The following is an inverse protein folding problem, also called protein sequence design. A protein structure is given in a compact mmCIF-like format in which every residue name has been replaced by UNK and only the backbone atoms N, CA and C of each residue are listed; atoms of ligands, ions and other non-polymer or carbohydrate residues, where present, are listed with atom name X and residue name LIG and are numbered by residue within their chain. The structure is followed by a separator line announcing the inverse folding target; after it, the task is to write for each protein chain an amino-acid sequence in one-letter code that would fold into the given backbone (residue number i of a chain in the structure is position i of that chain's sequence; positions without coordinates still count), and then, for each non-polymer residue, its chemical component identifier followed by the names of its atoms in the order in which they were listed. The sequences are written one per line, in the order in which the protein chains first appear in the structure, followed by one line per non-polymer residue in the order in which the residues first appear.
data_IF_201778558073
#
_entry.id   IF_201778558073
#
_cell.length_a   1.000
_cell.length_b   1.000
_cell.length_c   1.000
_cell.angle_alpha   90.00
_cell.angle_beta   90.00
_cell.angle_gamma   90.00
#
_symmetry.space_group_name_H-M   'P 1'
#
loop_
_entity.id
_entity.type
_entity.pdbx_description
1 polymer ?
#
# COMPACT_ATOMS: atom_id res chain seq x y z
N UNK A 1 10.39 -37.13 -2.00
CA UNK A 1 9.78 -35.99 -1.20
C UNK A 1 9.19 -34.86 -1.99
N UNK A 2 8.10 -35.21 -2.74
CA UNK A 2 7.70 -33.86 -3.42
C UNK A 2 5.80 -33.46 -2.67
N UNK A 3 6.22 -33.49 -1.37
CA UNK A 3 5.29 -33.37 -0.38
C UNK A 3 4.18 -32.60 -0.35
N UNK A 4 4.62 -31.22 -1.06
CA UNK A 4 3.56 -30.17 -0.99
C UNK A 4 4.03 -29.24 -2.04
N UNK A 5 3.12 -29.48 -3.47
CA UNK A 5 3.43 -28.38 -4.60
C UNK A 5 2.91 -27.02 -4.11
N UNK A 6 3.75 -26.15 -3.98
CA UNK A 6 3.42 -24.77 -3.20
C UNK A 6 2.74 -24.25 -4.80
N UNK A 7 1.98 -23.19 -4.26
CA UNK A 7 1.36 -22.26 -5.08
C UNK A 7 2.56 -21.56 -5.91
N UNK A 8 2.44 -21.14 -7.35
CA UNK A 8 3.16 -19.93 -7.76
C UNK A 8 3.60 -18.85 -6.62
N UNK A 9 4.86 -18.57 -6.61
CA UNK A 9 5.05 -17.34 -5.55
C UNK A 9 4.46 -16.42 -6.18
N UNK A 10 3.71 -15.16 -4.92
CA UNK A 10 2.94 -14.18 -5.66
C UNK A 10 3.42 -12.86 -5.04
N UNK A 11 3.33 -11.75 -6.09
CA UNK A 11 3.94 -10.76 -5.91
C UNK A 11 2.72 -9.63 -5.61
N UNK A 12 2.02 -9.72 -4.75
CA UNK A 12 0.86 -8.94 -4.29
C UNK A 12 1.01 -7.21 -4.04
N UNK A 13 0.37 -6.08 -4.56
CA UNK A 13 0.94 -4.71 -4.14
C UNK A 13 -0.15 -4.75 -3.42
N UNK A 14 -1.77 -5.23 -3.08
CA UNK A 14 -2.32 -4.64 -1.92
C UNK A 14 -2.48 -5.61 -0.99
N UNK A 15 -2.87 -5.16 0.27
CA UNK A 15 -3.11 -5.88 1.56
C UNK A 15 -4.27 -6.59 1.76
N UNK A 16 -5.24 -6.19 0.63
CA UNK A 16 -6.85 -6.85 0.47
C UNK A 16 -6.65 -8.16 -0.16
N UNK A 17 -5.85 -8.20 -1.34
CA UNK A 17 -5.61 -9.17 -2.06
C UNK A 17 -4.52 -10.45 -0.91
N UNK A 18 -3.36 -10.22 -0.52
CA UNK A 18 -2.57 -10.45 0.28
C UNK A 18 -3.35 -11.63 1.54
N UNK A 19 -4.30 -10.84 2.20
CA UNK A 19 -5.51 -11.34 2.93
C UNK A 19 -6.51 -12.07 2.82
N UNK A 20 -7.10 -11.52 0.91
CA UNK A 20 -8.01 -12.80 0.42
C UNK A 20 -7.33 -14.22 0.45
N UNK A 21 -6.11 -14.00 -0.59
CA UNK A 21 -5.50 -15.17 -0.96
C UNK A 21 -5.60 -16.37 0.53
N UNK A 22 -4.79 -15.49 1.39
CA UNK A 22 -4.14 -16.26 2.75
C UNK A 22 -5.74 -16.31 2.81
N UNK A 23 -6.63 -16.26 3.46
CA UNK A 23 -7.79 -16.73 3.76
C UNK A 23 -8.42 -18.22 2.89
N UNK A 24 -8.25 -17.96 1.48
CA UNK A 24 -8.63 -18.84 0.55
C UNK A 24 -8.14 -20.05 0.93
N UNK A 25 -6.66 -19.90 1.12
CA UNK A 25 -5.45 -20.85 1.70
C UNK A 25 -5.98 -21.98 2.55
N UNK A 26 -6.06 -21.41 4.01
CA UNK A 26 -6.90 -21.49 4.90
C UNK A 26 -8.24 -22.72 4.68
N UNK A 27 -9.00 -22.00 3.90
CA UNK A 27 -10.23 -22.37 4.11
C UNK A 27 -10.25 -23.96 2.78
N UNK A 28 -9.03 -24.09 1.78
CA UNK A 28 -8.74 -25.10 0.99
C UNK A 28 -8.15 -25.95 1.99
N UNK A 29 -7.67 -26.18 3.20
CA UNK A 29 -7.09 -27.52 4.17
C UNK A 29 -8.00 -27.81 4.62
N UNK A 30 -7.70 -28.96 4.35
CA UNK A 30 -8.67 -30.45 4.98
C UNK A 30 -7.98 -31.12 5.90
N UNK A 31 -8.71 -30.95 7.10
CA UNK A 31 -8.49 -31.61 8.38
C UNK A 31 -7.89 -33.22 8.53
N UNK A 32 -8.36 -33.89 7.56
CA UNK A 32 -8.22 -35.51 7.37
C UNK A 32 -6.93 -35.31 6.30
N UNK A 33 -6.21 -34.75 5.52
CA UNK A 33 -5.76 -34.56 4.55
C UNK A 33 -4.41 -33.87 4.88
N UNK A 34 -2.99 -34.61 5.33
CA UNK A 34 -2.22 -34.30 5.77
C UNK A 34 -1.65 -33.20 4.66
N UNK A 35 -1.73 -34.00 3.26
CA UNK A 35 -1.13 -33.12 1.81
C UNK A 35 -1.72 -31.83 1.54
N UNK A 36 -2.65 -31.68 2.21
CA UNK A 36 -4.05 -30.47 1.93
C UNK A 36 -3.44 -29.50 1.36
N UNK A 37 -2.65 -28.96 2.56
CA UNK A 37 -1.98 -27.35 2.79
C UNK A 37 -1.28 -27.02 1.32
N UNK A 38 -1.74 -26.05 1.05
CA UNK A 38 -1.05 -25.45 -0.24
C UNK A 38 0.29 -24.30 0.54
N UNK A 39 1.71 -24.35 0.40
CA UNK A 39 2.44 -23.58 1.15
C UNK A 39 2.09 -22.19 0.01
N UNK A 40 2.11 -20.76 0.79
CA UNK A 40 1.78 -19.80 0.18
C UNK A 40 3.71 -18.99 0.10
N UNK A 41 3.94 -18.61 -0.81
CA UNK A 41 5.20 -17.97 -0.27
C UNK A 41 5.05 -16.58 -1.46
N UNK A 42 4.62 -15.57 -0.22
CA UNK A 42 4.65 -14.49 -0.78
C UNK A 42 5.68 -13.28 -0.50
N UNK A 43 5.73 -12.19 -1.19
CA UNK A 43 6.84 -11.15 -1.28
C UNK A 43 6.48 -9.78 -1.07
N UNK A 44 7.08 -8.83 -0.78
CA UNK A 44 6.49 -7.49 -0.85
C UNK A 44 7.92 -6.52 -0.82
N UNK A 45 7.67 -5.04 -1.54
CA UNK A 45 9.21 -4.29 -1.84
C UNK A 45 8.16 -2.71 -1.23
N UNK A 46 9.29 -1.89 -0.74
CA UNK A 46 8.63 -0.50 -0.50
C UNK A 46 10.11 0.04 -0.33
N UNK A 47 10.61 0.65 -1.30
CA UNK A 47 11.96 1.79 -1.86
C UNK A 47 12.72 0.51 -1.81
N UNK A 48 13.94 0.74 -0.75
CA UNK A 48 14.75 -0.26 -0.41
C UNK A 48 14.86 -1.03 0.49
N UNK A 49 13.26 -1.21 1.40
CA UNK A 49 12.92 -2.25 1.83
C UNK A 49 12.60 -3.34 1.27
N UNK A 50 12.45 -4.61 1.56
CA UNK A 50 11.33 -5.81 1.13
C UNK A 50 11.28 -6.82 1.70
N UNK A 51 10.29 -8.09 2.01
CA UNK A 51 10.12 -8.91 2.59
C UNK A 51 10.25 -10.15 1.64
N UNK A 52 10.33 -11.55 2.21
CA UNK A 52 9.74 -12.66 1.63
C UNK A 52 10.04 -13.57 2.77
N UNK A 53 8.08 -14.16 3.14
CA UNK A 53 7.82 -15.44 3.42
C UNK A 53 7.50 -16.50 3.08
N UNK A 54 7.10 -17.37 3.82
CA UNK A 54 6.81 -18.72 3.09
C UNK A 54 5.62 -18.67 4.88
N UNK A 55 4.34 -19.10 3.91
CA UNK A 55 3.23 -19.24 4.86
C UNK A 55 2.73 -20.91 4.41
N UNK A 56 2.85 -21.77 5.73
CA UNK A 56 2.03 -22.82 5.46
C UNK A 56 0.77 -22.40 6.36
N UNK A 57 -0.87 -23.14 5.80
CA UNK A 57 -1.86 -22.49 6.18
C UNK A 57 -2.22 -23.45 7.49
N UNK A 58 -2.93 -23.34 8.43
CA UNK A 58 -2.77 -23.58 9.80
C UNK A 58 -2.13 -24.66 10.75
N UNK A 59 -0.79 -23.79 10.09
CA UNK A 59 0.91 -24.67 10.90
C UNK A 59 2.07 -23.03 10.89
N UNK A 60 1.59 -22.60 10.19
CA UNK A 60 2.55 -20.98 10.77
C UNK A 60 1.95 -19.95 10.52
N UNK A 61 2.37 -18.71 11.15
CA UNK A 61 2.14 -17.58 11.45
C UNK A 61 1.47 -17.08 9.72
N UNK A 62 0.28 -16.61 9.50
CA UNK A 62 -0.77 -16.27 8.52
C UNK A 62 -0.52 -15.01 8.38
N UNK A 63 -1.32 -14.31 7.38
CA UNK A 63 -1.09 -12.73 7.32
C UNK A 63 -2.18 -11.87 8.39
N UNK A 64 -3.19 -12.58 8.82
CA UNK A 64 -3.97 -12.03 9.58
C UNK A 64 -3.60 -12.13 11.16
N UNK A 65 -2.60 -12.93 11.56
CA UNK A 65 -1.51 -13.09 12.61
C UNK A 65 -0.52 -11.96 12.39
N UNK A 66 0.04 -11.27 11.81
CA UNK A 66 0.72 -10.11 11.53
C UNK A 66 0.04 -9.20 11.21
N UNK A 67 -1.25 -8.73 10.85
CA UNK A 67 -1.52 -8.01 10.42
C UNK A 67 -1.46 -6.60 10.91
N UNK A 68 -1.00 -6.46 12.17
CA UNK A 68 -0.79 -5.17 13.01
C UNK A 68 0.88 -4.54 12.66
N UNK A 69 1.75 -5.61 12.00
CA UNK A 69 3.15 -5.75 11.85
C UNK A 69 3.33 -4.64 10.66
N UNK A 70 1.99 -4.85 9.57
CA UNK A 70 2.22 -3.81 8.13
C UNK A 70 2.32 -2.56 8.32
N UNK A 71 2.68 -2.10 7.64
CA UNK A 71 2.05 -0.54 7.29
C UNK A 71 1.35 -0.16 6.93
N UNK A 72 0.24 0.68 7.85
CA UNK A 72 -1.17 0.78 7.37
C UNK A 72 -0.75 2.50 6.32
N UNK A 73 -1.70 2.55 5.46
CA UNK A 73 -1.76 3.45 4.63
C UNK A 73 -1.70 5.03 5.73
N UNK A 74 -0.60 6.13 5.50
CA UNK A 74 -0.75 7.17 6.16
C UNK A 74 -1.86 8.23 5.53
N UNK A 75 -3.06 8.08 7.22
CA UNK A 75 -4.19 8.92 6.78
C UNK A 75 -4.09 9.86 8.22
N UNK A 76 -4.12 11.39 7.84
CA UNK A 76 -3.97 12.34 8.50
C UNK A 76 -5.37 12.72 9.03
N UNK A 77 -5.35 12.91 9.96
CA UNK A 77 -6.62 13.44 11.37
C UNK A 77 -7.39 14.97 10.72
N UNK A 78 -8.39 14.42 10.02
CA UNK A 78 -9.40 15.65 9.55
C UNK A 78 -9.03 16.98 10.42
N UNK A 79 -8.83 17.05 11.92
CA UNK A 79 -8.73 18.36 12.79
C UNK A 79 -7.41 18.85 12.53
N UNK A 80 -6.53 17.53 11.93
CA UNK A 80 -5.28 18.79 11.92
C UNK A 80 -4.80 19.01 10.37
N UNK A 81 -5.45 18.58 9.13
CA UNK A 81 -5.69 19.10 7.70
C UNK A 81 -6.73 20.31 8.29
N UNK A 82 -7.41 20.54 8.93
CA UNK A 82 -8.50 21.81 8.59
C UNK A 82 -8.14 22.76 9.33
N UNK A 83 -7.43 22.36 10.63
CA UNK A 83 -6.86 23.59 11.58
C UNK A 83 -5.56 23.76 11.97
N UNK A 84 -4.87 22.92 11.88
CA UNK A 84 -3.28 22.49 12.14
C UNK A 84 -2.18 22.14 11.34
N UNK A 85 -2.35 22.41 10.23
CA UNK A 85 -1.55 22.10 9.17
C UNK A 85 0.36 22.66 9.47
N UNK A 86 1.40 21.68 9.32
CA UNK A 86 2.46 21.82 10.06
C UNK A 86 3.30 21.01 8.69
N UNK A 87 2.81 20.15 7.60
CA UNK A 87 3.73 19.48 7.00
C UNK A 87 2.88 20.04 5.74
N UNK A 88 3.64 19.68 4.32
CA UNK A 88 3.45 20.40 3.29
C UNK A 88 1.81 19.16 2.73
N UNK A 89 2.49 18.05 3.18
CA UNK A 89 1.40 16.81 2.66
C UNK A 89 -0.23 17.21 3.24
N UNK A 90 -0.14 18.02 4.51
CA UNK A 90 -1.28 18.15 5.39
C UNK A 90 -2.35 19.38 4.59
N UNK A 91 -1.25 20.42 3.78
CA UNK A 91 -2.07 21.01 2.68
C UNK A 91 -2.64 20.25 1.47
N UNK A 92 -1.67 19.46 1.34
CA UNK A 92 -2.15 18.88 -0.33
C UNK A 92 -3.54 18.03 0.03
N UNK A 93 -3.25 17.27 1.23
CA UNK A 93 -4.82 16.51 1.64
C UNK A 93 -5.98 17.07 2.55
N UNK A 94 -5.64 18.46 2.87
CA UNK A 94 -6.75 19.07 2.90
C UNK A 94 -7.51 19.65 1.65
N UNK A 95 -6.34 19.54 0.43
CA UNK A 95 -7.09 20.25 -0.80
C UNK A 95 -7.93 18.94 -1.66
N UNK A 96 -7.41 18.13 -1.32
CA UNK A 96 -7.83 16.50 -1.79
C UNK A 96 -9.31 16.45 -1.20
N UNK A 97 -9.00 16.13 0.49
CA UNK A 97 -10.33 15.64 1.33
C UNK A 97 -11.35 16.81 1.61
N UNK A 98 -11.26 17.80 1.23
CA UNK A 98 -11.74 18.93 2.24
C UNK A 98 -11.75 19.75 1.18
N UNK A 99 -11.39 20.79 0.37
CA UNK A 99 -11.58 21.45 -1.10
C UNK A 99 -12.39 20.82 -2.17
N UNK A 100 -11.36 20.27 -2.47
CA UNK A 100 -12.21 19.27 -3.73
C UNK A 100 -13.47 19.13 -3.87
N UNK A 101 -14.42 18.04 -3.03
CA UNK A 101 -15.81 18.25 -2.55
C UNK A 101 -16.53 19.70 -2.78
N UNK A 102 -16.01 20.30 -1.41
CA UNK A 102 -16.85 22.04 -1.64
C UNK A 102 -16.42 22.17 -2.91
N UNK A 103 -15.98 22.23 -3.62
CA UNK A 103 -15.75 23.01 -5.26
C UNK A 103 -16.27 22.48 -5.66
N UNK A 104 -16.04 21.19 -6.57
CA UNK A 104 -16.62 20.37 -7.15
C UNK A 104 -18.00 19.49 -6.90
N UNK A 105 -18.53 19.60 -5.57
CA UNK A 105 -19.78 18.37 -5.44
C UNK A 105 -19.16 17.01 -5.51
N UNK A 106 -19.87 16.32 -6.06
CA UNK A 106 -19.46 15.05 -6.22
C UNK A 106 -18.95 14.34 -6.88
N UNK A 107 -18.38 15.38 -7.73
CA UNK A 107 -16.93 14.84 -8.80
C UNK A 107 -16.40 14.47 -8.09
N UNK A 108 -15.91 12.92 -8.13
CA UNK A 108 -14.64 12.31 -7.90
C UNK A 108 -13.09 12.80 -8.38
N UNK A 109 -12.30 13.06 -7.61
CA UNK A 109 -11.03 13.96 -8.22
C UNK A 109 -10.39 12.70 -9.01
N UNK A 110 -9.92 13.07 -10.24
CA UNK A 110 -9.05 11.81 -10.86
C UNK A 110 -7.36 12.26 -10.72
N UNK A 111 -6.91 10.91 -9.98
CA UNK A 111 -5.38 11.32 -9.73
C UNK A 111 -4.90 11.57 -10.79
N UNK A 112 -4.96 10.70 -12.34
CA UNK A 112 -4.15 10.58 -13.26
C UNK A 112 -4.29 11.86 -14.34
N UNK A 113 -5.46 12.97 -14.31
CA UNK A 113 -6.16 13.47 -14.27
C UNK A 113 -4.83 14.71 -14.09
N UNK A 114 -3.86 15.73 -14.86
CA UNK A 114 -2.86 16.86 -15.08
C UNK A 114 -3.67 18.01 -14.68
N UNK A 115 -5.24 17.94 -14.95
CA UNK A 115 -5.97 19.41 -14.52
C UNK A 115 -6.31 19.36 -12.98
N UNK A 116 -6.64 18.24 -12.65
CA UNK A 116 -7.52 17.97 -11.62
C UNK A 116 -6.28 18.22 -10.29
N UNK A 117 -5.04 17.39 -11.24
CA UNK A 117 -3.65 17.48 -9.80
C UNK A 117 -3.07 18.92 -10.11
N UNK A 118 -3.52 19.61 -10.95
CA UNK A 118 -2.86 21.37 -11.20
C UNK A 118 -3.75 21.91 -10.17
N UNK A 119 -4.99 22.10 -10.69
CA UNK A 119 -5.94 22.34 -9.32
C UNK A 119 -5.31 22.37 -7.85
N UNK A 120 -5.02 20.88 -7.55
CA UNK A 120 -4.88 20.52 -6.48
C UNK A 120 -3.24 21.04 -5.94
N UNK A 121 -2.43 21.45 -6.77
CA UNK A 121 -1.36 21.95 -6.21
C UNK A 121 -1.34 23.25 -6.37
N UNK A 122 -2.36 24.24 -6.94
CA UNK A 122 -2.09 25.56 -6.82
C UNK A 122 -2.99 25.73 -5.07
N UNK A 123 -4.13 25.07 -4.91
CA UNK A 123 -5.22 25.20 -3.55
C UNK A 123 -4.02 24.77 -2.50
N UNK A 124 -3.57 23.87 -2.61
CA UNK A 124 -2.16 23.43 -1.64
C UNK A 124 -1.29 24.78 -1.56
N UNK A 125 -1.20 25.06 -2.13
CA UNK A 125 0.24 25.75 -2.29
C UNK A 125 -0.32 27.61 -1.70
N UNK A 126 -1.49 27.94 -2.25
CA UNK A 126 -2.48 28.92 -1.45
C UNK A 126 -2.45 28.58 0.44
N UNK A 127 -2.81 27.44 0.64
CA UNK A 127 -2.97 27.22 1.86
C UNK A 127 -1.59 27.10 2.59
N UNK A 128 -0.59 26.49 1.95
CA UNK A 128 0.62 26.33 2.20
C UNK A 128 1.43 27.75 2.70
N UNK A 129 0.92 28.64 1.98
CA UNK A 129 1.65 30.47 2.16
C UNK A 129 0.47 31.05 3.43
N UNK A 130 -0.33 30.81 3.50
CA UNK A 130 -0.86 30.91 4.55
C UNK A 130 -0.79 30.77 6.01
N UNK A 131 -0.17 29.57 6.31
CA UNK A 131 0.58 28.65 7.54
C UNK A 131 1.51 28.66 7.59
N UNK A 132 2.86 29.04 6.32
CA UNK A 132 3.85 29.47 6.33
C UNK A 132 4.76 28.57 6.12
N UNK A 133 4.21 27.48 5.54
CA UNK A 133 4.80 26.13 5.35
C UNK A 133 4.95 25.76 4.00
N UNK A 134 6.38 25.29 3.75
CA UNK A 134 7.46 25.35 2.58
C UNK A 134 7.54 23.85 2.05
N UNK A 135 7.78 23.95 0.79
CA UNK A 135 7.94 22.47 0.62
C UNK A 135 7.20 21.52 -0.39
N UNK A 136 5.63 22.44 -0.61
CA UNK A 136 4.40 22.35 -2.08
C UNK A 136 5.39 22.02 -3.10
N UNK A 137 5.46 20.96 -3.70
CA UNK A 137 5.74 20.62 -5.37
C UNK A 137 4.79 20.16 -5.72
N UNK A 138 4.71 19.79 -7.24
CA UNK A 138 3.99 19.14 -8.07
C UNK A 138 4.62 17.65 -7.92
N UNK A 139 5.59 17.16 -7.83
CA UNK A 139 5.73 15.67 -6.91
C UNK A 139 5.26 15.14 -6.02
N UNK A 140 5.25 15.93 -5.00
CA UNK A 140 4.69 15.78 -3.65
C UNK A 140 3.12 15.69 -3.54
N UNK A 141 2.93 16.46 -4.30
CA UNK A 141 0.90 16.47 -4.82
C UNK A 141 0.67 15.49 -5.51
N UNK A 142 1.20 15.04 -6.55
CA UNK A 142 1.36 13.29 -6.80
C UNK A 142 1.55 12.06 -5.74
N UNK A 143 2.38 12.41 -5.02
CA UNK A 143 2.85 11.56 -3.79
C UNK A 143 2.37 11.38 -3.26
N UNK A 144 1.56 12.40 -2.56
CA UNK A 144 -0.09 12.53 -1.82
C UNK A 144 -0.88 11.85 -2.21
N UNK A 145 -1.39 12.43 -3.37
CA UNK A 145 -3.02 11.84 -3.71
C UNK A 145 -3.04 10.48 -4.35
N UNK A 146 -1.79 10.35 -4.91
CA UNK A 146 -1.55 8.87 -5.21
C UNK A 146 -1.35 7.86 -4.31
N UNK A 147 -0.85 8.18 -3.20
CA UNK A 147 -0.35 7.19 -2.18
C UNK A 147 1.00 6.47 -2.52
N UNK A 148 2.32 6.99 -3.54
CA UNK A 148 2.55 6.50 -4.54
C UNK A 148 4.25 5.72 -3.45
N UNK A 149 3.97 4.33 -3.70
CA UNK A 149 5.06 3.44 -2.83
C UNK A 149 6.18 3.94 -3.54
N UNK A 150 7.62 3.97 -3.40
CA UNK A 150 8.43 3.72 -4.32
C UNK A 150 9.00 2.19 -4.97
N UNK A 151 9.05 2.68 -5.91
CA UNK A 151 9.65 1.50 -6.78
C UNK A 151 11.27 1.00 -7.43
N UNK A 152 11.80 0.06 -6.41
CA UNK A 152 13.40 0.28 -7.08
C UNK A 152 14.05 -1.03 -7.49
N UNK A 153 14.04 -0.70 -8.90
CA UNK A 153 14.21 -2.52 -9.33
C UNK A 153 15.25 -3.88 -8.88
N UNK A 154 16.05 -2.83 -8.43
CA UNK A 154 17.41 -3.55 -7.40
C UNK A 154 16.69 -4.01 -6.08
N UNK A 155 15.73 -4.24 -5.33
CA UNK A 155 15.30 -4.45 -4.39
C UNK A 155 13.99 -5.47 -4.80
N UNK A 156 13.40 -5.06 -5.77
CA UNK A 156 12.13 -6.35 -6.81
C UNK A 156 12.90 -7.22 -7.22
N UNK A 157 14.42 -6.89 -7.72
CA UNK A 157 15.18 -8.27 -8.22
C UNK A 157 15.69 -9.17 -6.99
N UNK A 158 16.03 -8.52 -6.23
CA UNK A 158 16.17 -9.45 -4.35
C UNK A 158 15.13 -10.33 -4.33
N UNK A 159 13.94 -9.52 -3.91
CA UNK A 159 13.03 -10.40 -3.53
C UNK A 159 12.44 -11.41 -4.12
N UNK A 160 12.12 -10.80 -5.88
CA UNK A 160 11.89 -12.02 -6.83
C UNK A 160 12.74 -13.35 -6.57
N UNK A 161 14.45 -13.13 -6.80
CA UNK A 161 15.08 -14.31 -6.52
C UNK A 161 15.09 -14.91 -5.42
N UNK A 162 14.97 -14.56 -4.19
CA UNK A 162 14.67 -14.86 -2.76
C UNK A 162 13.13 -15.56 -2.72
N UNK A 163 11.95 -15.49 -3.22
CA UNK A 163 11.01 -16.48 -3.60
C UNK A 163 10.98 -17.48 -4.65
N UNK A 164 11.73 -17.29 -5.66
CA UNK A 164 12.27 -18.02 -6.23
C UNK A 164 13.09 -19.08 -5.99
N UNK A 165 13.72 -18.74 -4.97
CA UNK A 165 14.66 -19.87 -4.19
C UNK A 165 13.85 -20.40 -3.18
N UNK A 166 13.19 -19.90 -2.58
CA UNK A 166 11.85 -21.02 -1.25
C UNK A 166 10.78 -21.21 -2.18
N UNK A 167 10.86 -21.24 -3.87
CA UNK A 167 10.02 -22.46 -4.69
C UNK A 167 10.46 -23.82 -4.72
N UNK A 168 12.02 -23.72 -5.58
CA UNK A 168 12.68 -24.32 -5.68
C UNK A 168 13.22 -25.85 -4.24
#
# INVERSE_FOLDING_TARGET
MRLLSPIEPTYLDSLEARRWINATLVNLVDPENPESPKPLIDGGTEGYKGQARVILPTITSCYECSLDMLNKPTAFPICTIANMPRLPEHCIEWASVLQWPRVHGDKKMDTDNPDDISWLYAVASVQAKEFKIEGVTWSLTQGVVKNIIPAIASTNAIIAGTLLLLFL
#
